data_IF_716516796584
#
_entry.id   IF_716516796584
#
_cell.length_a   1.000
_cell.length_b   1.000
_cell.length_c   1.000
_cell.angle_alpha   90.00
_cell.angle_beta   90.00
_cell.angle_gamma   90.00
#
_symmetry.space_group_name_H-M   'P 1'
#
loop_
_entity.id
_entity.type
_entity.pdbx_description
1 polymer ?
#
# COMPACT_ATOMS: atom_id res chain seq x y z
N UNK A 1 -5.09 8.53 -26.79
CA UNK A 1 -6.06 6.73 -27.42
C UNK A 1 -7.42 7.13 -27.76
N UNK A 2 -8.18 6.89 -28.84
CA UNK A 2 -9.00 7.06 -29.60
C UNK A 2 -10.51 6.76 -28.73
N UNK A 3 -11.53 6.85 -28.32
CA UNK A 3 -12.33 6.14 -26.91
C UNK A 3 -12.90 4.80 -27.72
N UNK A 4 -12.76 4.43 -29.39
CA UNK A 4 -13.14 3.20 -29.76
C UNK A 4 -11.83 2.14 -29.67
N UNK A 5 -10.27 2.17 -29.13
CA UNK A 5 -9.82 1.47 -28.39
C UNK A 5 -10.20 1.32 -27.34
N UNK A 6 -10.93 1.86 -26.27
CA UNK A 6 -11.21 1.83 -25.05
C UNK A 6 -12.42 0.80 -24.96
N UNK A 7 -12.89 0.46 -25.74
CA UNK A 7 -14.54 -0.85 -26.22
C UNK A 7 -13.66 -1.77 -26.64
N UNK A 8 -12.65 -1.65 -27.68
CA UNK A 8 -12.48 -2.80 -28.28
C UNK A 8 -11.68 -3.96 -27.60
N UNK A 9 -11.11 -3.49 -26.91
CA UNK A 9 -10.20 -4.73 -26.05
C UNK A 9 -11.40 -5.40 -24.81
N UNK A 10 -12.15 -4.63 -24.18
CA UNK A 10 -12.90 -5.05 -23.18
C UNK A 10 -13.73 -6.05 -24.05
N UNK A 11 -14.35 -5.76 -25.13
CA UNK A 11 -15.05 -6.65 -26.32
C UNK A 11 -14.26 -8.01 -26.47
N UNK A 12 -13.28 -7.87 -26.43
CA UNK A 12 -12.47 -9.21 -27.46
C UNK A 12 -12.10 -9.88 -26.39
N UNK A 13 -11.56 -9.32 -25.13
CA UNK A 13 -11.49 -10.41 -23.55
C UNK A 13 -12.83 -10.65 -23.04
N UNK A 14 -13.68 -10.07 -23.37
CA UNK A 14 -15.07 -10.87 -23.08
C UNK A 14 -15.56 -11.86 -24.64
N UNK A 15 -14.74 -11.71 -25.18
CA UNK A 15 -15.67 -12.85 -26.23
C UNK A 15 -14.81 -14.03 -27.24
N UNK A 16 -13.27 -13.83 -26.69
CA UNK A 16 -12.36 -14.59 -27.09
C UNK A 16 -11.58 -15.15 -25.72
N UNK A 17 -11.01 -14.63 -24.54
CA UNK A 17 -10.26 -14.68 -23.51
C UNK A 17 -11.32 -16.24 -22.95
N UNK A 18 -10.44 -17.31 -22.98
CA UNK A 18 -10.99 -18.37 -21.87
C UNK A 18 -11.71 -18.43 -20.63
N UNK A 19 -11.05 -17.78 -20.27
CA UNK A 19 -10.75 -17.25 -18.47
C UNK A 19 -11.88 -16.26 -18.29
N UNK A 20 -12.71 -16.05 -19.71
CA UNK A 20 -14.06 -15.02 -19.43
C UNK A 20 -14.93 -15.82 -20.13
N UNK A 21 -14.84 -16.76 -21.21
CA UNK A 21 -15.89 -17.50 -21.95
C UNK A 21 -16.49 -18.65 -21.12
N UNK A 22 -15.39 -19.08 -20.17
CA UNK A 22 -16.00 -20.53 -19.50
C UNK A 22 -16.34 -19.94 -17.88
N UNK A 23 -16.03 -18.83 -17.44
CA UNK A 23 -16.38 -18.62 -16.45
C UNK A 23 -17.95 -18.18 -15.81
N UNK A 24 -18.45 -18.70 -14.31
CA UNK A 24 -20.10 -18.39 -14.19
C UNK A 24 -19.84 -16.51 -13.81
N UNK A 25 -21.36 -16.06 -14.13
CA UNK A 25 -21.50 -15.00 -13.51
C UNK A 25 -20.88 -14.14 -12.68
N UNK A 26 -20.72 -12.78 -12.18
CA UNK A 26 -20.16 -12.50 -10.85
C UNK A 26 -21.80 -12.20 -10.19
N UNK A 27 -22.12 -12.72 -8.32
CA UNK A 27 -22.47 -13.08 -7.94
C UNK A 27 -23.52 -11.62 -7.92
N UNK A 28 -24.86 -11.30 -8.23
CA UNK A 28 -25.51 -10.33 -8.12
C UNK A 28 -25.28 -9.83 -7.28
N UNK A 29 -25.21 -10.26 -5.65
CA UNK A 29 -24.58 -8.91 -4.27
C UNK A 29 -23.48 -8.40 -4.44
N UNK A 30 -21.90 -8.77 -4.84
CA UNK A 30 -21.17 -8.44 -5.46
C UNK A 30 -20.98 -7.79 -6.16
N UNK A 31 -21.92 -7.47 -7.28
CA UNK A 31 -21.74 -6.72 -8.12
C UNK A 31 -22.64 -5.42 -7.70
N UNK A 32 -23.92 -5.28 -6.73
CA UNK A 32 -24.40 -4.69 -6.33
C UNK A 32 -23.23 -3.78 -5.26
N UNK A 33 -22.75 -4.59 -4.60
CA UNK A 33 -22.13 -3.74 -4.00
C UNK A 33 -20.63 -3.04 -4.37
N UNK A 34 -20.04 -3.68 -5.35
CA UNK A 34 -18.73 -2.90 -6.44
C UNK A 34 -20.11 -1.42 -6.79
N UNK A 35 -20.98 -1.71 -7.23
CA UNK A 35 -21.37 -0.41 -8.05
C UNK A 35 -21.93 0.71 -7.03
N UNK A 36 -22.51 0.39 -6.03
CA UNK A 36 -22.45 1.10 -4.90
C UNK A 36 -21.17 2.00 -4.66
N UNK A 37 -20.51 1.18 -4.45
CA UNK A 37 -18.93 1.44 -4.07
C UNK A 37 -18.22 2.70 -5.29
N UNK A 38 -18.34 2.29 -6.25
CA UNK A 38 -18.09 2.82 -7.69
C UNK A 38 -19.02 4.36 -7.41
N UNK A 39 -20.02 4.09 -7.56
CA UNK A 39 -20.90 5.42 -7.52
C UNK A 39 -20.67 6.30 -6.31
N UNK A 40 -20.59 5.89 -4.82
CA UNK A 40 -20.09 6.39 -3.78
C UNK A 40 -18.42 7.73 -4.42
N UNK A 41 -17.91 6.52 -5.09
CA UNK A 41 -16.74 6.95 -4.98
C UNK A 41 -16.32 8.48 -6.36
N UNK A 42 -17.31 8.29 -6.95
CA UNK A 42 -17.61 9.01 -8.15
C UNK A 42 -18.49 10.51 -7.30
N UNK A 43 -18.73 10.29 -6.33
CA UNK A 43 -19.54 11.27 -6.16
C UNK A 43 -18.82 12.38 -5.02
N UNK A 44 -18.01 11.41 -4.12
CA UNK A 44 -16.99 11.78 -3.18
C UNK A 44 -15.85 12.08 -3.34
N UNK A 45 -15.08 12.53 -2.60
CA UNK A 45 -13.39 12.90 -2.63
C UNK A 45 -13.17 12.33 -1.06
N UNK A 46 -14.21 12.18 -0.19
CA UNK A 46 -13.38 12.31 1.17
C UNK A 46 -12.49 10.92 1.67
N UNK A 47 -12.69 9.88 1.10
CA UNK A 47 -12.12 8.88 1.89
C UNK A 47 -10.26 8.76 1.15
N UNK A 48 -10.35 9.56 -0.43
CA UNK A 48 -9.36 9.60 -1.52
C UNK A 48 -8.88 10.92 -0.35
N UNK A 49 -8.91 12.10 0.02
CA UNK A 49 -8.61 12.62 -0.12
C UNK A 49 -7.72 12.93 1.66
N UNK A 50 -8.50 12.09 2.54
CA UNK A 50 -8.30 11.57 3.94
C UNK A 50 -7.58 10.26 3.55
N UNK A 51 -7.17 10.11 2.71
CA UNK A 51 -5.85 8.62 2.68
C UNK A 51 -4.56 9.34 2.40
N UNK A 52 -5.22 10.41 1.21
CA UNK A 52 -3.42 11.44 1.18
C UNK A 52 -3.60 11.78 1.67
N UNK A 53 -4.03 12.66 2.48
CA UNK A 53 -3.52 13.35 3.73
C UNK A 53 -2.95 12.35 4.56
N UNK A 54 -3.12 11.31 5.12
CA UNK A 54 -2.34 10.05 6.24
C UNK A 54 -1.30 10.13 5.50
N UNK A 55 -1.64 9.40 4.39
CA UNK A 55 -0.01 8.77 3.42
C UNK A 55 1.35 10.44 3.60
N UNK A 56 0.94 11.67 3.69
CA UNK A 56 1.66 12.95 3.58
C UNK A 56 1.99 12.94 4.81
N UNK A 57 0.65 13.01 5.94
CA UNK A 57 1.31 12.83 7.54
C UNK A 57 2.50 11.68 7.77
N UNK A 58 2.13 10.10 7.59
CA UNK A 58 2.73 9.45 7.53
C UNK A 58 4.61 9.32 7.34
N UNK A 59 4.72 10.27 6.23
CA UNK A 59 6.15 10.42 5.16
C UNK A 59 6.47 11.35 5.98
N UNK A 60 5.89 12.05 6.61
CA UNK A 60 6.28 13.71 7.52
C UNK A 60 7.36 12.80 8.73
N UNK A 61 6.02 12.67 9.65
CA UNK A 61 6.38 11.88 10.94
C UNK A 61 7.79 10.39 10.55
N UNK A 62 7.77 9.89 9.60
CA UNK A 62 9.11 8.73 9.38
C UNK A 62 10.49 9.91 8.87
N UNK A 63 10.53 10.93 8.81
CA UNK A 63 11.66 11.51 7.83
C UNK A 63 11.91 12.56 9.35
N UNK A 64 10.99 13.40 9.66
CA UNK A 64 11.17 13.91 10.95
C UNK A 64 12.35 12.85 12.47
N UNK A 65 11.67 11.05 12.24
CA UNK A 65 12.37 10.10 12.60
C UNK A 65 13.35 9.66 12.47
N UNK A 66 14.27 10.33 11.47
CA UNK A 66 15.12 10.23 10.53
C UNK A 66 15.64 9.24 10.17
N UNK A 67 14.42 8.33 9.55
CA UNK A 67 13.54 7.02 8.25
C UNK A 67 13.74 6.44 7.48
N UNK A 68 14.72 5.81 6.92
CA UNK A 68 14.89 5.97 5.48
C UNK A 68 13.66 6.23 4.02
N UNK A 69 12.91 6.93 4.33
CA UNK A 69 11.28 6.79 3.56
C UNK A 69 11.75 7.28 2.19
N UNK A 70 11.62 6.65 1.26
CA UNK A 70 11.49 7.08 -0.41
C UNK A 70 10.64 7.39 -1.05
N UNK A 71 11.27 8.45 -2.07
CA UNK A 71 9.93 9.56 -2.72
C UNK A 71 9.07 9.11 -2.83
N UNK A 72 7.97 9.10 -3.04
CA UNK A 72 6.70 8.55 -3.98
C UNK A 72 5.42 9.61 -3.73
N UNK A 73 4.74 10.21 -4.41
CA UNK A 73 3.79 11.05 -4.82
C UNK A 73 2.21 10.36 -4.64
N UNK A 74 2.53 9.16 -4.41
CA UNK A 74 1.32 8.15 -4.34
C UNK A 74 0.58 8.11 -3.06
N UNK A 75 -0.09 7.42 -2.46
CA UNK A 75 -0.52 7.19 -1.15
C UNK A 75 0.41 6.15 -0.73
N UNK A 76 1.16 5.30 -1.14
CA UNK A 76 2.31 4.75 -1.13
C UNK A 76 3.24 5.43 -0.26
N UNK A 77 3.57 4.93 1.21
CA UNK A 77 5.17 5.24 1.95
C UNK A 77 5.83 3.95 2.08
N UNK A 78 6.89 3.96 1.09
CA UNK A 78 7.75 3.11 1.30
C UNK A 78 9.05 3.53 2.19
N UNK A 79 9.68 2.50 2.65
CA UNK A 79 10.35 2.79 4.09
C UNK A 79 11.55 1.53 3.51
N UNK A 80 12.71 2.07 2.99
CA UNK A 80 14.03 1.69 2.28
C UNK A 80 14.62 0.89 3.66
N UNK A 81 14.74 -0.84 3.43
CA UNK A 81 15.63 -1.40 4.37
C UNK A 81 16.70 -2.27 3.78
N UNK A 82 16.90 -2.18 1.98
CA UNK A 82 17.96 -3.07 1.87
C UNK A 82 18.03 -4.46 2.02
N UNK A 83 17.59 -4.92 2.65
CA UNK A 83 17.99 -6.31 3.05
C UNK A 83 16.85 -7.46 3.26
N UNK A 84 15.95 -8.30 2.42
CA UNK A 84 15.35 -9.04 2.77
C UNK A 84 15.16 -9.80 3.80
N UNK A 85 15.86 -10.50 4.54
CA UNK A 85 16.39 -11.20 6.38
C UNK A 85 15.46 -9.72 7.18
N UNK A 86 15.96 -8.63 7.02
CA UNK A 86 16.10 -7.36 7.72
C UNK A 86 14.66 -7.01 7.22
N UNK A 87 13.72 -6.91 6.18
CA UNK A 87 13.13 -6.20 6.02
C UNK A 87 11.74 -7.39 6.69
N UNK A 88 12.01 -8.41 6.42
CA UNK A 88 10.97 -9.60 7.40
C UNK A 88 10.85 -9.97 8.71
N UNK A 89 11.81 -9.60 8.73
CA UNK A 89 12.57 -9.36 10.46
C UNK A 89 11.48 -8.09 11.22
N UNK A 90 11.80 -7.10 10.43
CA UNK A 90 11.22 -6.15 11.10
C UNK A 90 9.26 -6.31 10.72
N UNK A 91 8.99 -6.92 9.48
CA UNK A 91 7.54 -7.09 9.73
C UNK A 91 7.20 -7.92 11.12
N UNK A 92 8.00 -9.30 10.87
CA UNK A 92 7.65 -10.15 12.30
C UNK A 92 7.75 -9.50 13.57
N UNK A 93 8.68 -8.62 14.10
CA UNK A 93 8.54 -7.92 15.22
C UNK A 93 7.57 -7.12 15.66
N UNK A 94 7.18 -6.29 14.33
CA UNK A 94 5.95 -5.09 14.06
C UNK A 94 4.62 -5.96 14.40
N UNK A 95 4.21 -6.96 13.88
CA UNK A 95 3.05 -7.92 14.16
C UNK A 95 3.28 -9.10 15.31
N UNK A 96 4.42 -8.67 15.86
CA UNK A 96 4.01 -9.69 16.86
C UNK A 96 4.34 -9.18 18.68
N UNK A 97 4.97 -7.76 18.15
CA UNK A 97 4.96 -7.11 19.62
C UNK A 97 3.96 -5.92 19.43
N UNK A 98 3.67 -5.43 18.49
CA UNK A 98 3.44 -3.89 17.89
C UNK A 98 1.71 -4.55 17.68
N UNK A 99 1.23 -5.41 17.27
CA UNK A 99 -0.10 -5.74 16.51
C UNK A 99 -0.11 -5.04 15.32
N UNK A 100 1.01 -4.64 14.37
CA UNK A 100 1.06 -3.98 13.63
C UNK A 100 1.57 -4.97 12.03
N UNK A 101 0.30 -5.20 11.19
CA UNK A 101 0.78 -5.71 9.82
C UNK A 101 1.27 -4.67 9.12
N UNK A 102 2.39 -5.31 8.08
CA UNK A 102 3.38 -4.53 7.02
C UNK A 102 3.49 -5.72 6.24
N UNK A 103 3.57 -5.19 4.75
CA UNK A 103 4.01 -5.97 3.64
C UNK A 103 5.37 -5.93 3.58
N UNK A 104 6.22 -6.91 3.58
CA UNK A 104 7.77 -6.23 3.30
C UNK A 104 7.67 -6.96 1.71
N UNK A 105 8.21 -6.15 0.85
CA UNK A 105 8.33 -6.21 -0.50
C UNK A 105 9.91 -6.44 -0.21
N UNK A 106 10.18 -7.61 -1.02
CA UNK A 106 10.96 -8.25 -1.20
C UNK A 106 11.03 -9.00 -3.25
N UNK A 107 12.53 -9.24 -3.72
CA UNK A 107 13.05 -9.82 -4.50
C UNK A 107 12.04 -11.01 -4.96
N UNK A 108 11.29 -11.05 -5.75
CA UNK A 108 11.54 -10.54 -7.27
C UNK A 108 10.39 -9.46 -7.39
N UNK A 109 9.67 -8.80 -6.61
CA UNK A 109 9.18 -7.86 -6.81
C UNK A 109 9.78 -6.67 -7.12
N UNK A 110 11.13 -6.82 -6.31
CA UNK A 110 12.09 -5.15 -6.16
C UNK A 110 13.24 -5.59 -6.98
N UNK A 111 14.11 -5.36 -7.12
CA UNK A 111 15.35 -5.83 -7.34
C UNK A 111 16.31 -6.00 -5.42
N UNK A 112 17.69 -6.90 -5.76
CA UNK A 112 18.04 -7.06 -4.74
C UNK A 112 18.62 -5.83 -3.90
N UNK A 113 18.87 -5.24 -3.20
CA UNK A 113 19.68 -4.12 -2.69
C UNK A 113 18.31 -3.15 -2.13
N UNK A 114 16.95 -3.35 -2.75
CA UNK A 114 16.00 -2.51 -3.08
C UNK A 114 14.96 -2.80 -2.15
N UNK A 115 14.71 -4.08 -1.67
CA UNK A 115 14.14 -4.13 -0.23
C UNK A 115 13.49 -2.86 0.66
N UNK A 116 12.04 -3.62 0.94
CA UNK A 116 11.74 -2.05 1.64
C UNK A 116 10.05 -2.40 2.44
N UNK A 117 9.62 -2.05 3.00
CA UNK A 117 8.29 -1.69 3.74
C UNK A 117 7.18 -1.13 2.56
N UNK A 118 6.42 -1.72 2.81
CA UNK A 118 5.20 -0.90 2.36
C UNK A 118 3.82 -0.62 3.18
N UNK A 119 4.01 1.01 3.24
CA UNK A 119 3.02 1.14 4.22
C UNK A 119 1.83 1.67 3.43
N UNK A 120 0.47 1.78 3.66
CA UNK A 120 -0.40 2.38 2.66
C UNK A 120 -1.66 2.91 3.88
N UNK A 121 -1.47 3.92 4.09
CA UNK A 121 -2.26 4.39 5.04
C UNK A 121 -3.88 4.70 4.51
N UNK A 122 -5.07 4.17 5.20
CA UNK A 122 -6.26 4.45 4.43
C UNK A 122 -6.99 5.70 5.60
N UNK A 123 -8.14 6.37 5.21
CA UNK A 123 -8.44 7.05 5.64
C UNK A 123 -9.18 7.04 7.09
N UNK A 124 -9.08 5.76 7.72
CA UNK A 124 -9.25 5.22 9.11
C UNK A 124 -8.08 5.07 9.96
N UNK A 125 -7.02 5.36 9.55
CA UNK A 125 -6.16 5.26 10.50
C UNK A 125 -5.94 6.70 10.78
N UNK A 126 -5.99 6.70 12.01
CA UNK A 126 -5.36 7.77 13.01
C UNK A 126 -3.86 8.34 13.30
N UNK A 127 -4.36 9.74 13.48
CA UNK A 127 -2.77 9.87 13.95
C UNK A 127 -2.26 9.51 15.56
N UNK A 128 -2.80 9.12 16.46
CA UNK A 128 -1.92 8.56 17.45
C UNK A 128 -1.82 6.43 17.11
N UNK A 129 -2.33 6.22 15.88
CA UNK A 129 -1.87 5.24 14.75
C UNK A 129 -1.01 5.09 14.33
N UNK A 130 -0.50 6.31 13.60
CA UNK A 130 0.45 6.72 12.39
C UNK A 130 1.90 7.01 13.88
N UNK A 131 1.32 7.91 14.74
CA UNK A 131 2.83 7.80 15.67
C UNK A 131 3.31 6.95 16.29
N UNK A 132 2.59 5.77 17.09
CA UNK A 132 2.85 4.76 17.30
C UNK A 132 3.51 3.68 16.41
N UNK A 133 3.07 3.83 14.65
CA UNK A 133 4.12 2.73 14.07
C UNK A 133 5.33 3.68 14.06
N UNK A 134 5.39 5.19 13.63
CA UNK A 134 6.79 5.76 14.05
C UNK A 134 7.60 5.34 15.42
N UNK A 135 6.76 5.11 16.34
CA UNK A 135 7.81 4.84 17.99
C UNK A 135 8.44 3.69 17.49
N UNK A 136 7.41 2.79 17.13
CA UNK A 136 7.81 1.43 16.96
C UNK A 136 8.99 1.06 15.97
N UNK A 137 9.06 1.46 14.57
CA UNK A 137 9.55 1.71 13.60
C UNK A 137 11.25 2.76 14.37
N UNK A 138 11.36 3.42 15.01
CA UNK A 138 12.68 4.37 15.56
C UNK A 138 12.82 3.34 16.44
N UNK A 139 12.37 2.03 17.40
CA UNK A 139 13.00 1.31 18.20
C UNK A 139 13.55 -0.07 17.79
N UNK A 140 12.34 -0.10 17.06
CA UNK A 140 13.32 -1.79 15.99
C UNK A 140 14.61 -1.48 15.13
N UNK A 141 14.35 -0.23 14.12
CA UNK A 141 15.70 0.71 13.81
C UNK A 141 17.15 1.01 14.63
N UNK A 142 16.90 1.17 15.66
CA UNK A 142 17.75 1.13 16.99
C UNK A 142 18.42 -0.76 17.27
N UNK A 143 17.12 -1.10 17.63
CA UNK A 143 17.39 -2.74 18.06
C UNK A 143 18.05 -3.45 16.94
N UNK A 144 17.71 -3.17 15.69
CA UNK A 144 18.51 -4.20 14.58
C UNK A 144 19.99 -3.08 14.28
N UNK A 145 20.23 -1.85 14.41
CA UNK A 145 21.83 -1.35 13.96
C UNK A 145 21.62 -1.03 12.56
N UNK A 146 20.27 -0.49 12.23
CA UNK A 146 20.32 0.04 11.08
C UNK A 146 20.23 1.27 10.65
N UNK A 147 20.82 1.66 9.42
CA UNK A 147 21.21 2.89 8.77
C UNK A 147 19.97 3.82 8.67
N UNK A 148 19.97 4.96 9.62
CA UNK A 148 19.33 6.11 9.44
C UNK A 148 19.35 6.83 7.91
N UNK A 149 18.13 7.93 7.30
CA UNK A 149 18.47 8.56 6.01
C UNK A 149 19.72 9.57 6.38
N UNK A 150 20.25 9.44 5.17
CA UNK A 150 21.61 10.35 5.40
C UNK A 150 21.12 12.32 5.21
#
# INVERSE_FOLDING_TARGET
MTGVQTCALPILIRSYAPGFIFTTSLSPVLVAGVLAAVRHLKASSVERDGQQANAAMLKAMLREAGLPVMNSTTHIVPLMVGDPVKAKTIADILLAEYGIYVQPINYPTVPRGLERLRFTPGPAHTEPMMRGLTEALTEIWQRLDLALAA
#
